data_IF_128233407616
#
_entry.id   IF_128233407616
#
_cell.length_a   1.000
_cell.length_b   1.000
_cell.length_c   1.000
_cell.angle_alpha   90.00
_cell.angle_beta   90.00
_cell.angle_gamma   90.00
#
_symmetry.space_group_name_H-M   'P 1'
#
loop_
_entity.id
_entity.type
_entity.pdbx_description
1 polymer ?
#
# COMPACT_ATOMS: atom_id res chain seq x y z
N UNK A 1 19.65 -20.46 75.44
CA UNK A 1 18.38 -20.69 75.28
C UNK A 1 17.49 -19.23 74.38
N UNK A 2 17.86 -18.04 75.40
CA UNK A 2 17.49 -16.70 75.14
C UNK A 2 18.30 -15.83 73.94
N UNK A 3 19.44 -16.67 73.74
CA UNK A 3 19.80 -15.99 72.09
C UNK A 3 19.84 -16.62 71.03
N UNK A 4 19.46 -17.70 71.35
CA UNK A 4 19.08 -18.48 70.07
C UNK A 4 17.69 -17.75 69.68
N UNK A 5 16.73 -17.73 70.81
CA UNK A 5 15.41 -17.14 70.64
C UNK A 5 15.77 -15.39 69.81
N UNK A 6 16.33 -14.75 70.32
CA UNK A 6 16.56 -13.08 69.77
C UNK A 6 17.07 -13.31 68.34
N UNK A 7 18.14 -14.18 68.10
CA UNK A 7 18.78 -14.46 67.05
C UNK A 7 17.25 -14.96 65.80
N UNK A 8 16.28 -15.31 66.55
CA UNK A 8 15.26 -15.90 65.35
C UNK A 8 14.59 -14.29 65.10
N UNK A 9 14.29 -14.33 66.43
CA UNK A 9 13.01 -13.18 66.15
C UNK A 9 13.73 -11.59 65.21
N UNK A 10 14.84 -11.63 64.95
CA UNK A 10 16.10 -10.74 64.10
C UNK A 10 15.80 -11.35 63.05
N UNK A 11 16.15 -12.67 62.58
CA UNK A 11 15.87 -12.82 61.44
C UNK A 11 14.58 -13.09 60.65
N UNK A 12 13.43 -13.08 61.36
CA UNK A 12 12.04 -13.11 61.28
C UNK A 12 11.95 -11.91 60.44
N UNK A 13 11.92 -10.99 61.14
CA UNK A 13 11.70 -9.33 60.97
C UNK A 13 12.75 -8.89 59.83
N UNK A 14 13.84 -9.86 59.74
CA UNK A 14 14.25 -9.28 58.34
C UNK A 14 13.54 -10.02 57.27
N UNK A 15 13.17 -11.17 57.53
CA UNK A 15 12.45 -11.68 56.50
C UNK A 15 10.87 -11.19 55.76
N UNK A 16 10.30 -10.12 57.01
CA UNK A 16 9.10 -9.92 56.91
C UNK A 16 9.71 -8.58 56.11
N UNK A 17 10.67 -7.81 56.10
CA UNK A 17 10.86 -6.58 55.37
C UNK A 17 11.26 -7.28 54.32
N UNK A 18 11.90 -7.92 53.81
CA UNK A 18 12.20 -8.27 52.69
C UNK A 18 11.13 -8.98 52.00
N UNK A 19 9.96 -9.65 52.29
CA UNK A 19 8.63 -9.62 52.07
C UNK A 19 8.16 -8.40 51.43
N UNK A 20 8.43 -7.61 52.59
CA UNK A 20 7.03 -5.97 51.93
C UNK A 20 7.98 -5.40 51.16
N UNK A 21 9.02 -4.92 50.98
CA UNK A 21 10.18 -4.62 49.53
C UNK A 21 9.56 -5.64 48.67
N UNK A 22 9.77 -6.73 48.48
CA UNK A 22 9.39 -7.45 47.13
C UNK A 22 8.01 -7.27 46.76
N UNK A 23 7.54 -7.25 47.81
CA UNK A 23 5.62 -6.99 47.38
C UNK A 23 4.98 -5.01 46.83
N UNK A 24 6.25 -4.72 47.32
CA UNK A 24 6.03 -3.27 46.75
C UNK A 24 6.82 -3.06 45.05
N UNK A 25 7.55 -4.02 44.97
CA UNK A 25 8.42 -4.31 43.78
C UNK A 25 7.38 -4.68 42.93
N UNK A 26 6.50 -5.26 42.85
CA UNK A 26 5.47 -5.96 42.43
C UNK A 26 4.90 -5.31 41.31
N UNK A 27 4.48 -5.41 40.51
CA UNK A 27 3.80 -4.40 39.57
C UNK A 27 2.67 -4.63 38.92
N UNK A 28 2.82 -6.28 38.53
CA UNK A 28 1.15 -6.80 38.27
C UNK A 28 0.94 -7.63 39.00
N UNK A 29 1.65 -8.08 40.57
CA UNK A 29 1.06 -8.79 41.77
C UNK A 29 0.73 -7.78 42.15
N UNK A 30 -1.33 -7.42 42.90
CA UNK A 30 -1.65 -6.44 43.78
C UNK A 30 -1.70 -7.47 45.12
N UNK A 31 -0.79 -7.20 46.21
CA UNK A 31 -0.87 -8.09 47.03
C UNK A 31 -1.56 -7.17 48.26
N UNK A 32 -2.96 -7.30 48.57
CA UNK A 32 -4.26 -6.62 49.23
C UNK A 32 -3.14 -6.39 50.88
N UNK A 33 -2.80 -6.60 51.33
CA UNK A 33 -1.92 -6.47 52.84
C UNK A 33 -0.98 -7.07 52.85
N UNK A 34 0.67 -6.08 52.21
CA UNK A 34 1.61 -6.32 52.29
C UNK A 34 2.25 -6.50 54.12
N UNK A 35 1.30 -6.39 55.21
CA UNK A 35 1.60 -6.20 56.34
C UNK A 35 1.50 -7.70 56.62
N UNK A 36 0.17 -8.61 56.49
CA UNK A 36 -0.17 -9.71 56.69
C UNK A 36 0.90 -10.57 55.52
N UNK A 37 1.35 -10.26 54.59
CA UNK A 37 2.19 -11.17 54.18
C UNK A 37 3.61 -11.33 55.25
N UNK A 38 3.87 -10.00 55.36
CA UNK A 38 5.13 -9.87 56.14
C UNK A 38 4.92 -10.40 57.73
N UNK A 39 3.58 -10.46 58.24
CA UNK A 39 3.54 -11.36 59.60
C UNK A 39 3.56 -13.09 59.66
N UNK A 40 3.36 -13.38 58.12
CA UNK A 40 3.23 -14.59 58.11
C UNK A 40 4.84 -15.00 57.65
N UNK A 41 5.59 -14.04 57.55
CA UNK A 41 6.89 -14.86 57.06
C UNK A 41 7.68 -15.96 57.91
N UNK A 42 7.29 -16.56 59.09
CA UNK A 42 7.33 -17.68 59.35
C UNK A 42 6.75 -19.17 59.17
N UNK A 43 5.77 -18.92 58.14
CA UNK A 43 5.02 -20.08 57.45
C UNK A 43 4.89 -19.90 55.90
N UNK A 44 5.82 -20.50 55.58
CA UNK A 44 6.13 -20.74 54.05
C UNK A 44 4.93 -20.83 53.24
N UNK A 45 4.01 -21.59 54.03
CA UNK A 45 2.71 -21.96 52.80
C UNK A 45 1.31 -21.25 52.90
N UNK A 46 1.83 -20.17 54.35
CA UNK A 46 1.00 -19.23 54.39
C UNK A 46 1.11 -17.76 53.44
N UNK A 47 2.45 -17.88 53.54
CA UNK A 47 3.18 -16.42 52.41
C UNK A 47 3.04 -17.02 51.16
N UNK A 48 3.01 -18.53 50.78
CA UNK A 48 2.47 -19.18 49.40
C UNK A 48 0.84 -18.90 48.95
N UNK A 49 0.15 -19.33 50.34
CA UNK A 49 -0.97 -19.08 49.90
C UNK A 49 -2.06 -17.52 49.27
N UNK A 50 -1.47 -16.37 50.36
CA UNK A 50 -1.58 -14.89 49.98
C UNK A 50 -0.92 -14.31 48.38
N UNK A 51 0.32 -14.97 47.92
CA UNK A 51 0.81 -14.58 47.21
C UNK A 51 0.27 -15.01 45.66
N UNK A 52 -0.26 -16.66 45.79
CA UNK A 52 -1.47 -17.36 45.02
C UNK A 52 -2.66 -16.53 44.78
N UNK A 53 -3.45 -16.30 46.03
CA UNK A 53 -5.11 -15.32 46.02
C UNK A 53 -4.59 -14.06 45.70
N UNK A 54 -3.19 -13.21 45.66
CA UNK A 54 -3.38 -12.08 45.07
C UNK A 54 -3.00 -12.65 43.33
N UNK A 55 -2.81 -13.22 42.73
CA UNK A 55 -2.22 -13.87 41.31
C UNK A 55 -3.34 -14.19 40.75
N UNK A 56 -4.25 -14.79 41.62
CA UNK A 56 -5.46 -14.76 40.85
C UNK A 56 -6.57 -14.24 40.30
N UNK A 57 -6.59 -12.81 40.73
CA UNK A 57 -7.53 -12.18 39.41
C UNK A 57 -6.85 -11.61 38.46
N UNK A 58 -5.40 -11.28 38.33
CA UNK A 58 -4.59 -11.21 37.00
C UNK A 58 -4.62 -12.56 35.97
N UNK A 59 -4.49 -13.74 36.92
CA UNK A 59 -4.41 -15.16 35.83
C UNK A 59 -6.01 -15.18 34.95
N UNK A 60 -6.80 -15.10 35.78
CA UNK A 60 -8.72 -15.08 35.41
C UNK A 60 -8.53 -13.98 33.68
N UNK A 61 -7.81 -12.34 34.45
CA UNK A 61 -7.91 -11.66 33.18
C UNK A 61 -7.62 -11.86 32.14
N UNK A 62 -5.96 -12.38 32.13
CA UNK A 62 -5.43 -13.06 31.12
C UNK A 62 -5.81 -13.82 30.43
N UNK A 63 -6.80 -15.22 31.61
CA UNK A 63 -6.85 -16.33 30.92
C UNK A 63 -8.11 -15.71 29.87
N UNK A 64 -9.42 -14.89 30.27
CA UNK A 64 -10.52 -14.16 29.52
C UNK A 64 -9.78 -13.39 28.36
N UNK A 65 -8.68 -12.83 28.38
CA UNK A 65 -7.87 -12.16 26.87
C UNK A 65 -7.67 -13.10 26.19
N UNK A 66 -7.03 -13.78 26.70
CA UNK A 66 -6.21 -15.23 25.59
C UNK A 66 -7.63 -15.72 25.08
N UNK A 67 -8.96 -16.21 26.05
CA UNK A 67 -9.97 -16.89 25.45
C UNK A 67 -10.65 -15.97 24.18
N UNK A 68 -10.67 -14.59 24.53
CA UNK A 68 -11.18 -13.85 23.42
C UNK A 68 -10.53 -13.70 22.17
N UNK A 69 -9.30 -13.27 22.26
CA UNK A 69 -8.09 -13.65 21.12
C UNK A 69 -8.27 -14.61 20.43
N UNK A 70 -8.54 -16.11 21.08
CA UNK A 70 -8.42 -17.39 20.68
C UNK A 70 -10.18 -17.19 19.73
N UNK A 71 -10.87 -16.76 20.14
CA UNK A 71 -12.14 -16.64 19.90
C UNK A 71 -12.50 -16.24 18.19
N UNK A 72 -11.93 -14.73 18.55
CA UNK A 72 -11.62 -14.10 17.62
C UNK A 72 -10.32 -14.10 16.33
N UNK A 73 -9.56 -15.57 16.39
CA UNK A 73 -8.86 -15.32 15.40
C UNK A 73 -9.33 -16.18 14.36
N UNK A 74 -10.12 -17.38 14.23
CA UNK A 74 -10.65 -17.66 13.02
C UNK A 74 -11.51 -16.84 12.15
N UNK A 75 -12.14 -16.27 13.06
CA UNK A 75 -12.76 -14.96 12.00
C UNK A 75 -12.73 -13.91 11.07
N UNK A 76 -10.81 -13.91 11.76
CA UNK A 76 -10.13 -12.54 10.84
C UNK A 76 -9.40 -13.37 9.37
N UNK A 77 -9.00 -14.90 10.31
CA UNK A 77 -8.28 -15.44 8.97
C UNK A 77 -9.08 -16.16 8.01
N UNK A 78 -10.78 -16.37 7.89
CA UNK A 78 -11.72 -16.35 7.32
C UNK A 78 -11.66 -15.54 6.07
N UNK A 79 -11.55 -14.45 7.05
CA UNK A 79 -12.19 -12.59 6.20
C UNK A 79 -10.87 -12.64 5.77
N UNK A 80 -9.53 -12.40 6.02
CA UNK A 80 -8.45 -12.23 5.28
C UNK A 80 -8.38 -13.35 3.95
N UNK A 81 -8.34 -14.67 4.55
CA UNK A 81 -8.45 -15.52 2.97
C UNK A 81 -9.99 -15.30 1.92
N UNK A 82 -11.55 -14.84 2.11
CA UNK A 82 -11.70 -14.00 1.16
C UNK A 82 -11.16 -12.62 0.64
N UNK A 83 -10.92 -12.08 1.14
CA UNK A 83 -10.29 -10.85 0.29
C UNK A 83 -9.02 -10.93 -0.23
N UNK A 84 -8.17 -11.98 0.15
CA UNK A 84 -7.05 -12.46 -0.45
C UNK A 84 -7.74 -13.07 -2.13
N UNK A 85 -8.65 -13.91 -1.67
CA UNK A 85 -8.86 -14.40 -2.98
C UNK A 85 -9.73 -13.05 -3.97
N UNK A 86 -10.45 -12.61 -3.24
CA UNK A 86 -11.07 -11.06 -3.94
C UNK A 86 -10.65 -10.44 -4.83
N UNK A 87 -8.95 -10.21 -4.14
CA UNK A 87 -7.75 -9.51 -4.89
C UNK A 87 -7.25 -10.17 -5.65
N UNK A 88 -7.29 -11.53 -5.74
CA UNK A 88 -6.93 -12.32 -7.11
C UNK A 88 -7.69 -12.53 -8.16
N UNK A 89 -9.13 -12.59 -7.78
CA UNK A 89 -10.31 -12.63 -8.73
C UNK A 89 -10.13 -11.08 -9.54
N UNK A 90 -10.00 -10.22 -8.73
CA UNK A 90 -9.81 -8.97 -9.83
C UNK A 90 -8.94 -8.46 -10.69
N UNK A 91 -7.47 -8.75 -9.58
CA UNK A 91 -6.17 -9.41 -10.57
C UNK A 91 -6.77 -10.02 -11.54
N UNK A 92 -6.99 -11.09 -11.81
CA UNK A 92 -7.37 -11.73 -12.84
C UNK A 92 -8.28 -11.60 -13.82
N UNK A 93 -9.33 -10.70 -13.63
CA UNK A 93 -9.79 -10.10 -14.36
C UNK A 93 -9.21 -9.14 -15.81
N UNK A 94 -9.64 -9.37 -16.88
CA UNK A 94 -8.66 -9.07 -18.30
C UNK A 94 -9.49 -7.31 -18.24
N UNK A 95 -8.39 -6.48 -17.98
CA UNK A 95 -8.16 -4.86 -17.92
C UNK A 95 -9.10 -5.01 -19.78
N UNK A 96 -10.47 -3.94 -19.50
CA UNK A 96 -10.80 -3.95 -20.69
C UNK A 96 -10.20 -2.62 -21.54
N UNK A 97 -9.73 -3.02 -22.65
CA UNK A 97 -8.65 -2.11 -23.29
C UNK A 97 -9.29 -1.32 -24.24
N UNK A 98 -9.14 0.37 -24.43
CA UNK A 98 -9.33 -0.01 -25.59
C UNK A 98 -9.75 -0.02 -26.80
N UNK A 99 -10.93 0.25 -27.64
CA UNK A 99 -11.70 -0.42 -28.93
C UNK A 99 -10.03 -0.01 -29.75
N UNK A 100 -9.57 -1.26 -30.17
CA UNK A 100 -8.46 -1.08 -31.34
C UNK A 100 -8.54 -0.26 -32.51
N UNK A 101 -7.65 0.48 -33.22
CA UNK A 101 -7.56 0.91 -34.41
C UNK A 101 -7.79 -0.26 -35.29
N UNK A 102 -8.87 0.36 -36.03
CA UNK A 102 -9.37 -0.07 -37.54
C UNK A 102 -7.46 -0.58 -38.12
N UNK A 103 -6.67 -0.11 -38.59
CA UNK A 103 -5.09 -0.11 -39.25
C UNK A 103 -4.30 -0.98 -38.26
N UNK A 104 -4.78 -1.57 -36.83
CA UNK A 104 -4.10 -1.77 -36.21
C UNK A 104 -4.07 -3.77 -37.18
N UNK A 105 -3.39 -4.66 -37.96
CA UNK A 105 -3.24 -6.04 -37.67
C UNK A 105 -2.52 -6.55 -36.84
N UNK A 106 -1.41 -6.03 -36.08
CA UNK A 106 -0.51 -7.09 -35.08
C UNK A 106 -1.38 -7.52 -33.83
N UNK A 107 -1.19 -8.68 -33.79
CA UNK A 107 -1.01 -9.79 -32.66
C UNK A 107 -0.27 -9.11 -32.05
N UNK A 108 -0.11 -8.07 -30.65
CA UNK A 108 0.86 -8.01 -29.66
C UNK A 108 0.81 -9.23 -29.01
N UNK A 109 2.53 -9.22 -28.41
CA UNK A 109 2.98 -10.25 -27.65
C UNK A 109 3.04 -9.42 -25.97
N UNK A 110 2.59 -10.22 -24.89
CA UNK A 110 2.30 -9.74 -24.14
C UNK A 110 3.81 -9.42 -22.99
N UNK A 111 4.94 -10.61 -23.63
CA UNK A 111 6.50 -10.89 -23.63
C UNK A 111 7.33 -9.53 -23.87
N UNK A 112 6.72 -8.52 -25.06
CA UNK A 112 7.66 -7.74 -25.65
C UNK A 112 7.30 -5.97 -25.23
N UNK A 113 6.60 -5.93 -24.37
CA UNK A 113 6.19 -4.48 -23.70
C UNK A 113 4.69 -4.27 -23.74
N UNK A 114 4.08 -3.29 -23.82
CA UNK A 114 2.69 -3.14 -23.35
C UNK A 114 2.11 -2.41 -23.48
N UNK A 115 0.63 -1.83 -24.25
CA UNK A 115 0.39 -0.44 -24.73
C UNK A 115 0.35 0.38 -23.40
N UNK A 116 0.85 2.25 -23.56
CA UNK A 116 0.95 2.88 -23.07
C UNK A 116 0.24 3.28 -21.87
N UNK A 117 -1.36 2.75 -21.74
CA UNK A 117 -2.70 2.64 -21.12
C UNK A 117 -2.37 1.66 -20.18
N UNK A 118 -1.69 1.06 -20.16
CA UNK A 118 -1.29 -0.12 -19.04
C UNK A 118 -0.28 0.31 -18.34
N UNK A 119 0.72 0.78 -18.59
CA UNK A 119 1.79 1.85 -18.49
C UNK A 119 2.32 2.86 -17.27
N UNK A 120 0.77 3.41 -17.44
CA UNK A 120 0.70 4.96 -16.70
C UNK A 120 -0.49 4.62 -15.81
N UNK A 121 -0.57 5.36 -14.42
CA UNK A 121 -1.14 6.14 -13.70
C UNK A 121 -1.41 7.20 -13.62
N UNK A 122 -2.74 7.54 -12.80
CA UNK A 122 -2.78 9.12 -12.57
C UNK A 122 -2.15 9.66 -10.91
N UNK A 123 -1.43 10.57 -10.74
CA UNK A 123 -0.88 11.66 -9.70
C UNK A 123 -2.20 11.13 -8.91
N UNK A 124 -1.91 11.31 -7.63
CA UNK A 124 -2.52 11.65 -6.55
C UNK A 124 -2.59 12.71 -6.16
N UNK A 125 -3.86 13.82 -6.30
CA UNK A 125 -4.74 14.94 -6.86
C UNK A 125 -4.56 15.46 -7.68
N UNK A 126 -4.62 14.44 -8.28
CA UNK A 126 -5.06 14.91 -9.90
C UNK A 126 -6.58 14.76 -9.76
N UNK A 127 -7.29 16.47 -10.72
CA UNK A 127 -9.13 16.13 -9.92
C UNK A 127 -9.72 15.61 -11.71
N UNK A 128 -10.54 14.56 -11.08
CA UNK A 128 -11.60 13.99 -12.32
C UNK A 128 -11.73 14.35 -13.29
N UNK A 129 -12.34 15.45 -13.97
CA UNK A 129 -11.85 15.99 -15.20
C UNK A 129 -10.83 16.64 -15.71
N UNK A 130 -9.69 16.79 -15.51
CA UNK A 130 -8.65 16.48 -15.59
C UNK A 130 -8.13 15.37 -16.40
N UNK A 131 -8.05 14.15 -15.19
CA UNK A 131 -7.86 12.59 -15.61
C UNK A 131 -8.70 12.51 -17.09
N UNK A 132 -9.97 12.48 -16.77
CA UNK A 132 -10.94 13.12 -18.13
C UNK A 132 -10.65 13.14 -19.12
N UNK A 133 -9.49 14.35 -19.32
CA UNK A 133 -9.49 15.20 -20.41
C UNK A 133 -8.22 15.14 -21.00
N UNK A 134 -7.16 14.51 -20.32
CA UNK A 134 -5.94 13.82 -20.27
C UNK A 134 -6.01 12.80 -20.98
N UNK A 135 -6.64 11.60 -20.22
CA UNK A 135 -7.22 10.35 -21.37
C UNK A 135 -7.52 10.07 -22.43
N UNK A 136 -8.61 11.63 -23.22
CA UNK A 136 -9.26 11.32 -24.28
C UNK A 136 -8.55 12.24 -25.21
N UNK A 137 -7.57 13.19 -24.55
CA UNK A 137 -6.82 13.50 -25.51
C UNK A 137 -5.60 12.72 -25.85
N UNK A 138 -4.84 11.52 -25.33
CA UNK A 138 -4.23 10.49 -25.28
C UNK A 138 -4.92 9.13 -26.23
N UNK A 139 -5.88 8.87 -25.96
CA UNK A 139 -7.09 8.51 -26.80
C UNK A 139 -7.02 8.92 -28.11
N UNK A 140 -7.79 10.10 -28.83
CA UNK A 140 -7.93 10.46 -30.01
C UNK A 140 -6.71 11.03 -30.24
N UNK A 141 -5.49 11.28 -29.56
CA UNK A 141 -4.09 11.57 -30.50
C UNK A 141 -3.61 10.04 -31.19
N UNK A 142 -4.49 8.61 -30.62
CA UNK A 142 -3.99 7.19 -30.94
C UNK A 142 -2.11 6.66 -30.17
N UNK A 143 -2.30 7.92 -28.77
CA UNK A 143 -0.87 7.69 -28.38
C UNK A 143 -1.27 6.73 -27.10
N UNK A 144 -2.77 6.71 -26.53
CA UNK A 144 -3.20 5.86 -25.10
C UNK A 144 -3.01 4.63 -25.61
N UNK A 145 -3.00 3.70 -26.52
CA UNK A 145 -3.10 2.78 -26.99
C UNK A 145 -1.64 2.40 -27.76
N UNK A 146 -0.39 2.88 -27.91
CA UNK A 146 0.67 2.94 -28.54
C UNK A 146 1.87 2.15 -27.54
N UNK A 147 2.12 0.89 -28.45
CA UNK A 147 2.81 -0.32 -28.30
C UNK A 147 4.33 0.38 -27.50
N UNK A 148 4.35 0.15 -26.29
CA UNK A 148 5.71 0.75 -25.36
C UNK A 148 6.45 -0.10 -25.46
N UNK A 149 8.29 -0.89 -26.17
CA UNK A 149 8.29 -1.69 -26.26
C UNK A 149 9.61 -1.84 -24.61
N UNK A 150 10.38 -2.74 -24.32
CA UNK A 150 11.33 -2.82 -22.91
C UNK A 150 12.34 -2.02 -23.80
N UNK A 151 13.20 -1.32 -24.68
CA UNK A 151 14.14 -1.03 -24.94
C UNK A 151 13.76 0.14 -26.07
N UNK A 152 12.91 0.29 -26.38
CA UNK A 152 12.67 1.71 -27.29
C UNK A 152 12.66 1.10 -28.81
N UNK A 153 12.49 0.13 -28.76
CA UNK A 153 12.96 0.17 -30.38
C UNK A 153 12.62 -1.53 -30.66
N UNK A 154 11.31 -1.98 -30.66
CA UNK A 154 10.96 -3.46 -31.04
C UNK A 154 10.42 -3.18 -32.39
N UNK A 155 10.64 -4.14 -33.52
CA UNK A 155 10.03 -4.10 -35.02
C UNK A 155 9.31 -5.18 -34.80
N UNK A 156 7.42 -4.35 -34.27
CA UNK A 156 6.56 -5.37 -34.58
C UNK A 156 6.25 -5.81 -36.04
N UNK A 157 5.80 -6.89 -36.39
CA UNK A 157 5.31 -7.41 -37.79
C UNK A 157 4.27 -6.88 -37.94
N UNK A 158 3.69 -6.50 -38.97
CA UNK A 158 2.14 -5.62 -39.35
C UNK A 158 2.26 -4.04 -38.90
N UNK A 159 0.71 -3.69 -39.29
CA UNK A 159 0.30 -2.26 -38.67
C UNK A 159 0.28 -1.80 -37.53
N UNK A 160 0.60 -1.07 -37.09
CA UNK A 160 0.53 -1.10 -34.77
C UNK A 160 1.51 0.58 -35.05
N UNK A 161 0.53 1.02 -33.95
CA UNK A 161 1.43 2.65 -33.34
C UNK A 161 2.51 2.15 -32.21
N UNK A 162 3.29 2.79 -32.11
CA UNK A 162 4.66 2.71 -31.35
C UNK A 162 4.60 4.32 -30.35
N UNK A 163 4.94 3.89 -29.48
CA UNK A 163 5.44 5.17 -28.33
C UNK A 163 7.07 4.90 -28.16
N UNK A 164 8.25 5.32 -28.97
CA UNK A 164 9.32 5.29 -29.07
C UNK A 164 9.81 6.74 -27.75
N UNK A 165 10.50 5.52 -26.45
CA UNK A 165 11.11 6.51 -25.86
C UNK A 165 12.69 7.15 -26.64
N UNK A 166 13.39 6.54 -27.17
CA UNK A 166 14.27 7.48 -28.19
C UNK A 166 14.13 8.65 -28.91
N UNK A 167 12.74 8.66 -29.42
CA UNK A 167 12.27 10.08 -30.71
C UNK A 167 12.25 10.94 -29.07
N UNK A 168 11.59 10.78 -27.66
CA UNK A 168 11.12 11.76 -27.22
C UNK A 168 11.76 13.29 -26.82
N UNK A 169 11.40 13.71 -27.13
CA UNK A 169 12.85 15.02 -26.82
C UNK A 169 11.60 15.69 -25.66
N UNK A 170 12.42 16.14 -24.61
CA UNK A 170 11.73 16.71 -23.23
C UNK A 170 11.16 17.60 -23.13
N UNK A 171 10.02 17.84 -22.76
CA UNK A 171 9.36 19.10 -22.85
C UNK A 171 9.81 20.53 -22.20
N UNK A 172 10.02 21.60 -22.62
CA UNK A 172 10.66 22.97 -22.24
C UNK A 172 10.04 23.27 -20.84
N UNK A 173 8.73 22.75 -19.93
CA UNK A 173 8.14 23.50 -18.70
C UNK A 173 7.43 22.05 -18.64
N UNK A 174 6.58 22.30 -17.68
CA UNK A 174 5.49 20.80 -17.79
C UNK A 174 5.30 19.96 -18.41
N UNK A 175 5.15 18.58 -18.16
CA UNK A 175 5.30 17.12 -19.13
C UNK A 175 3.89 16.64 -18.48
N UNK A 176 3.69 15.68 -19.35
CA UNK A 176 2.68 14.42 -18.49
C UNK A 176 2.99 13.89 -17.45
N UNK A 177 4.32 14.04 -17.12
CA UNK A 177 4.83 14.16 -15.76
C UNK A 177 4.67 14.85 -14.68
N UNK A 178 3.93 15.93 -14.91
CA UNK A 178 2.92 16.42 -13.74
C UNK A 178 1.89 16.05 -13.21
N UNK A 179 0.85 14.93 -14.19
CA UNK A 179 -0.41 14.42 -13.67
C UNK A 179 0.07 12.95 -14.13
N UNK A 180 0.89 12.36 -14.91
CA UNK A 180 0.98 11.10 -14.85
C UNK A 180 2.37 10.30 -14.19
N UNK A 181 2.04 9.29 -13.91
CA UNK A 181 3.31 8.68 -13.22
C UNK A 181 3.27 7.29 -13.87
N UNK A 182 4.66 6.27 -14.02
CA UNK A 182 4.06 5.01 -14.52
C UNK A 182 3.48 3.82 -13.25
N UNK A 183 3.24 3.11 -13.56
CA UNK A 183 2.51 2.19 -12.78
C UNK A 183 3.18 1.18 -12.23
N UNK A 184 2.78 0.43 -11.05
CA UNK A 184 3.93 -0.94 -10.51
C UNK A 184 3.68 -1.83 -10.97
N UNK A 185 5.02 -2.41 -11.20
CA UNK A 185 5.49 -3.85 -11.76
C UNK A 185 4.53 -3.79 -13.04
N UNK A 186 5.15 -2.84 -13.76
CA UNK A 186 5.12 -3.26 -15.39
C UNK A 186 5.80 -3.89 -16.03
N UNK A 187 5.63 -4.34 -17.39
CA UNK A 187 6.78 -5.24 -17.96
C UNK A 187 7.85 -4.14 -18.79
N UNK A 188 7.58 -3.10 -18.64
CA UNK A 188 9.03 -1.93 -19.51
C UNK A 188 9.63 -1.19 -17.92
N UNK A 189 11.03 -0.49 -18.42
CA UNK A 189 11.68 0.18 -17.37
C UNK A 189 10.85 0.78 -17.39
N UNK A 190 10.88 1.57 -16.29
CA UNK A 190 10.47 2.87 -15.37
C UNK A 190 10.96 3.98 -16.11
N UNK A 191 12.51 4.37 -16.15
CA UNK A 191 12.71 5.25 -17.42
C UNK A 191 12.37 5.25 -18.61
N UNK A 192 12.52 4.02 -19.61
CA UNK A 192 11.27 4.25 -20.84
C UNK A 192 10.07 4.73 -20.61
N UNK A 193 9.12 5.13 -19.25
CA UNK A 193 8.14 5.47 -19.29
C UNK A 193 8.03 6.70 -19.45
N UNK A 194 8.80 6.85 -18.10
CA UNK A 194 9.31 8.25 -18.04
C UNK A 194 9.51 9.25 -19.06
N UNK A 195 10.36 8.46 -19.81
CA UNK A 195 10.47 9.77 -21.28
C UNK A 195 10.08 10.19 -21.98
N UNK A 196 8.89 9.31 -22.56
CA UNK A 196 7.98 9.07 -22.73
C UNK A 196 6.76 10.27 -22.56
N UNK A 197 6.56 10.09 -20.96
CA UNK A 197 5.32 11.11 -20.45
C UNK A 197 6.32 12.37 -20.33
N UNK A 198 7.90 12.68 -20.25
CA UNK A 198 8.49 14.10 -20.75
C UNK A 198 8.62 14.48 -21.49
N UNK A 199 8.43 13.67 -22.88
CA UNK A 199 8.73 14.21 -24.45
C UNK A 199 6.78 14.69 -24.73
N UNK A 200 5.63 14.78 -23.81
CA UNK A 200 4.76 15.09 -23.98
C UNK A 200 4.61 16.49 -23.15
N UNK A 201 4.76 18.01 -23.88
CA UNK A 201 4.27 18.87 -23.10
C UNK A 201 2.63 19.01 -22.63
N UNK A 202 2.93 19.49 -21.12
CA UNK A 202 1.26 19.68 -20.34
C UNK A 202 0.95 21.17 -19.61
N UNK A 203 -0.20 21.53 -20.17
CA UNK A 203 -1.01 22.69 -19.55
C UNK A 203 -2.41 23.13 -19.73
N UNK A 204 -2.81 23.92 -18.64
CA UNK A 204 -4.14 24.40 -18.38
C UNK A 204 -4.70 24.42 -20.42
N UNK A 205 -4.05 25.25 -20.95
CA UNK A 205 -4.36 25.22 -22.72
C UNK A 205 -3.19 24.20 -23.05
N UNK A 206 -3.67 23.92 -24.94
CA UNK A 206 -2.28 23.77 -25.70
C UNK A 206 -1.11 24.12 -25.33
N UNK A 207 -0.15 23.61 -24.50
CA UNK A 207 1.07 24.65 -24.97
C UNK A 207 2.02 24.53 -26.12
N UNK A 208 2.38 25.46 -26.76
CA UNK A 208 2.87 26.07 -27.95
C UNK A 208 4.29 25.49 -28.07
N UNK A 209 4.96 25.57 -29.51
CA UNK A 209 6.45 25.42 -29.60
C UNK A 209 6.98 24.00 -29.41
N UNK A 210 6.13 22.97 -29.07
CA UNK A 210 6.60 21.64 -28.99
C UNK A 210 5.60 20.44 -29.72
N UNK A 211 6.27 19.56 -29.98
CA UNK A 211 5.63 18.70 -30.94
C UNK A 211 4.71 17.65 -30.60
N UNK A 212 5.15 17.57 -29.57
CA UNK A 212 3.88 16.15 -28.78
C UNK A 212 3.12 17.19 -27.16
N UNK A 213 1.94 17.72 -27.47
CA UNK A 213 1.34 18.30 -26.23
C UNK A 213 0.19 17.74 -26.26
N UNK A 214 -0.32 18.11 -24.86
CA UNK A 214 -1.93 17.41 -24.29
C UNK A 214 -2.24 18.77 -23.28
N UNK A 215 -3.05 19.23 -23.40
CA UNK A 215 -3.94 20.04 -22.70
C UNK A 215 -4.60 19.50 -21.61
N UNK A 216 -4.96 19.87 -20.16
CA UNK A 216 -5.91 20.03 -19.13
C UNK A 216 -7.44 19.91 -19.58
N UNK A 217 -7.77 20.27 -20.79
CA UNK A 217 -9.29 20.01 -21.51
C UNK A 217 -9.38 19.58 -22.80
N UNK A 218 -8.72 18.55 -22.86
CA UNK A 218 -8.82 17.31 -23.82
C UNK A 218 -8.06 17.51 -25.15
N UNK A 219 -7.37 19.06 -25.54
CA UNK A 219 -6.52 19.23 -26.77
C UNK A 219 -5.02 18.45 -26.36
N UNK A 220 -4.96 18.40 -27.94
CA UNK A 220 -3.44 17.79 -28.30
C UNK A 220 -3.01 17.85 -29.53
N UNK A 221 -1.45 17.60 -29.48
CA UNK A 221 -0.80 17.71 -30.55
C UNK A 221 -0.09 16.61 -30.71
N UNK A 222 0.14 16.25 -31.88
CA UNK A 222 1.10 15.29 -32.49
C UNK A 222 1.75 15.95 -33.70
N UNK A 223 3.10 16.30 -33.26
CA UNK A 223 4.15 16.64 -34.76
C UNK A 223 3.27 17.92 -35.25
N UNK A 224 2.61 17.57 -36.69
CA UNK A 224 1.86 18.28 -37.85
C UNK A 224 0.11 18.01 -37.37
N UNK A 225 -0.35 17.31 -36.39
CA UNK A 225 -1.45 16.78 -36.16
C UNK A 225 -2.02 18.00 -34.54
N UNK A 226 -3.50 18.12 -34.99
CA UNK A 226 -4.43 18.81 -33.51
C UNK A 226 -5.19 18.17 -33.59
N UNK A 227 -5.95 18.09 -32.62
CA UNK A 227 -6.89 17.78 -32.20
C UNK A 227 -7.66 17.85 -30.59
N UNK A 228 -9.09 17.60 -30.21
CA UNK A 228 -9.37 18.13 -29.27
C UNK A 228 -10.97 16.93 -28.88
N UNK A 229 -10.56 16.34 -27.40
CA UNK A 229 -11.84 15.21 -27.71
C UNK A 229 -12.21 15.64 -26.01
N UNK A 230 -13.46 14.78 -25.43
CA UNK A 230 -13.41 14.99 -23.81
C UNK A 230 -14.54 13.98 -23.69
N UNK A 231 -14.30 13.48 -22.33
CA UNK A 231 -14.97 12.18 -21.81
C UNK A 231 -15.95 12.41 -20.27
N UNK A 232 -16.29 11.84 -20.20
CA UNK A 232 -17.49 12.09 -18.59
C UNK A 232 -16.14 11.38 -17.44
N UNK A 233 -15.51 10.74 -17.78
CA UNK A 233 -14.79 10.31 -16.58
C UNK A 233 -13.32 9.20 -17.36
N UNK A 234 -12.42 9.28 -17.06
CA UNK A 234 -11.50 8.55 -17.17
C UNK A 234 -11.83 6.89 -17.21
N UNK A 235 -11.65 6.25 -18.05
CA UNK A 235 -11.45 4.77 -18.05
C UNK A 235 -10.59 3.26 -18.17
N UNK A 236 -9.67 4.14 -18.50
CA UNK A 236 -8.41 2.88 -19.08
C UNK A 236 -6.92 3.45 -18.04
N UNK A 237 -6.76 4.29 -18.22
CA UNK A 237 -5.48 5.03 -16.75
C UNK A 237 -5.71 4.80 -15.37
N UNK A 238 -4.99 3.72 -14.88
CA UNK A 238 -4.98 3.41 -13.45
C UNK A 238 -5.51 2.27 -13.49
N UNK A 239 -5.33 1.31 -12.58
CA UNK A 239 -5.75 0.03 -12.40
C UNK A 239 -7.33 -0.03 -11.65
N UNK A 240 -7.47 0.51 -10.85
CA UNK A 240 -8.76 1.22 -10.20
C UNK A 240 -9.74 1.89 -11.20
N UNK A 241 -9.23 2.47 -12.36
CA UNK A 241 -10.26 2.60 -13.55
C UNK A 241 -10.85 1.70 -14.22
N UNK A 242 -9.90 0.56 -14.57
CA UNK A 242 -9.84 -0.70 -15.44
C UNK A 242 -11.11 -1.12 -15.01
N UNK A 243 -11.02 -1.45 -13.51
CA UNK A 243 -12.07 -2.21 -12.63
C UNK A 243 -13.37 -1.69 -12.35
N UNK A 244 -13.56 -0.40 -13.20
CA UNK A 244 -15.11 -0.15 -12.58
C UNK A 244 -16.17 -0.45 -14.02
#
# INVERSE_FOLDING_TARGET
LDEAAGAWDTALAAQGERLLAWAASCTELRIADPGELAASAAAESEVTALVEAAARPSEREIATAEATVRAARPGLWDERGRLVEEVRRLGDEPDLPPPAPATRTTVRSATAGAPLWRLIAFREGVPMPVQAAVEAALEASGLLDAWVGPYGGITLPGHDTRAESALAVAAPGHSLLAVLRPEEGIPVPVDTVNRILAGVAFGAGLPDGHAAAVSAQGAWRLALATGSWSKPEPVYIGAAARQR
#
